data_IF_153924723872
#
_entry.id   IF_153924723872
#
_cell.length_a   1.000
_cell.length_b   1.000
_cell.length_c   1.000
_cell.angle_alpha   90.00
_cell.angle_beta   90.00
_cell.angle_gamma   90.00
#
_symmetry.space_group_name_H-M   'P 1'
#
loop_
_entity.id
_entity.type
_entity.pdbx_description
1 polymer ?
#
# COMPACT_ATOMS: atom_id res chain seq x y z
N UNK A 1 31.30 -4.35 11.80
CA UNK A 1 30.44 -3.50 12.74
C UNK A 1 31.43 -3.08 14.16
N UNK A 2 32.01 -3.59 14.93
CA UNK A 2 33.15 -3.05 15.61
C UNK A 2 33.93 -1.69 15.34
N UNK A 3 33.90 -1.66 13.85
CA UNK A 3 34.81 -0.10 13.14
C UNK A 3 34.01 0.91 13.26
N UNK A 4 32.58 1.22 13.95
CA UNK A 4 31.98 2.59 14.05
C UNK A 4 31.51 2.89 15.72
N UNK A 5 32.24 1.60 16.51
CA UNK A 5 31.55 1.92 18.14
C UNK A 5 30.53 1.63 18.10
N UNK A 6 29.08 1.56 17.40
CA UNK A 6 27.74 1.36 17.98
C UNK A 6 27.47 -0.12 17.83
N UNK A 7 26.85 -0.40 19.18
CA UNK A 7 26.33 -1.71 19.55
C UNK A 7 24.97 -1.89 18.49
N UNK A 8 25.25 -3.85 17.83
CA UNK A 8 24.36 -3.96 17.61
C UNK A 8 22.99 -4.38 18.48
N UNK A 9 22.02 -3.82 17.73
CA UNK A 9 20.43 -4.07 18.62
C UNK A 9 19.81 -5.15 18.10
N UNK A 10 19.92 -5.36 16.79
CA UNK A 10 19.41 -6.76 16.09
C UNK A 10 19.43 -6.91 14.76
N UNK A 11 19.19 -8.03 14.67
CA UNK A 11 20.00 -8.36 12.66
C UNK A 11 18.33 -9.36 11.91
N UNK A 12 17.20 -8.92 11.29
CA UNK A 12 16.43 -9.25 11.25
C UNK A 12 16.51 -9.57 10.17
N UNK A 13 16.31 -11.29 9.90
CA UNK A 13 16.31 -11.75 8.25
C UNK A 13 14.84 -11.55 7.73
N UNK A 14 15.46 -11.68 6.31
CA UNK A 14 14.10 -11.10 5.53
C UNK A 14 13.14 -12.06 5.11
N UNK A 15 11.57 -11.68 5.39
CA UNK A 15 10.24 -12.56 5.43
C UNK A 15 9.88 -12.09 4.12
N UNK A 16 9.63 -13.07 2.96
CA UNK A 16 9.88 -13.00 1.65
C UNK A 16 7.50 -12.28 2.01
N UNK A 17 6.87 -12.86 2.71
CA UNK A 17 6.13 -12.93 3.18
C UNK A 17 5.64 -10.80 3.14
N UNK A 18 6.83 -10.16 3.68
CA UNK A 18 6.25 -9.00 4.00
C UNK A 18 6.24 -8.08 3.39
N UNK A 19 7.40 -8.66 2.03
CA UNK A 19 7.41 -7.87 0.38
C UNK A 19 6.31 -8.44 -0.47
N UNK A 20 5.66 -8.69 -0.06
CA UNK A 20 4.06 -9.44 -0.68
C UNK A 20 3.26 -8.15 -0.57
N UNK A 21 3.10 -7.39 -1.75
CA UNK A 21 1.93 -6.51 -2.07
C UNK A 21 0.73 -6.89 -1.91
N UNK A 22 -0.34 -6.23 -1.36
CA UNK A 22 -1.67 -6.20 -1.17
C UNK A 22 -2.17 -5.50 -2.31
N UNK A 23 -3.64 -5.86 -2.78
CA UNK A 23 -4.42 -5.08 -2.84
C UNK A 23 -4.57 -3.58 -2.73
N UNK A 24 -4.59 -2.92 -1.87
CA UNK A 24 -4.48 -1.45 -1.58
C UNK A 24 -3.02 -1.32 -1.47
N UNK A 25 -2.10 -1.39 -1.76
CA UNK A 25 -0.45 -0.92 -2.29
C UNK A 25 -0.88 -0.84 -3.74
N UNK A 26 -1.44 -1.67 -4.51
CA UNK A 26 -1.91 -1.52 -5.98
C UNK A 26 -2.90 -0.37 -5.82
N UNK A 27 -3.56 -0.58 -5.15
CA UNK A 27 -4.14 0.85 -5.60
C UNK A 27 -3.66 2.48 -5.49
N UNK A 28 -2.94 2.27 -4.35
CA UNK A 28 -1.93 3.56 -4.15
C UNK A 28 -0.68 3.52 -4.99
N UNK A 29 -0.41 2.38 -5.74
CA UNK A 29 0.34 2.54 -6.69
C UNK A 29 0.10 2.82 -8.51
N UNK A 30 -0.91 2.43 -8.42
CA UNK A 30 -1.69 2.95 -9.57
C UNK A 30 -3.08 4.05 -9.75
N UNK A 31 -2.53 4.65 -8.74
CA UNK A 31 -3.75 6.06 -8.19
C UNK A 31 -4.96 5.50 -8.62
N UNK A 32 -5.87 4.23 -8.03
CA UNK A 32 -7.08 4.05 -8.70
C UNK A 32 -7.60 3.07 -7.34
N UNK A 33 -8.75 2.51 -7.62
CA UNK A 33 -9.62 2.49 -6.41
C UNK A 33 -10.03 0.67 -6.91
N UNK A 34 -10.46 0.15 -6.57
CA UNK A 34 -11.00 -1.46 -6.51
C UNK A 34 -12.46 -0.98 -6.95
N UNK A 35 -13.00 -1.64 -8.29
CA UNK A 35 -14.19 -1.53 -8.32
C UNK A 35 -14.97 -2.55 -7.60
N UNK A 36 -14.72 -3.87 -7.74
CA UNK A 36 -15.72 -4.77 -6.44
C UNK A 36 -14.56 -5.22 -5.77
N UNK A 37 -15.04 -6.03 -4.85
CA UNK A 37 -13.83 -6.90 -3.53
C UNK A 37 -13.51 -6.40 -2.50
N UNK A 38 -14.14 -5.16 -2.45
CA UNK A 38 -13.59 -4.34 -1.10
C UNK A 38 -13.24 -4.87 0.18
N UNK A 39 -13.67 -5.98 0.70
CA UNK A 39 -13.36 -7.18 1.48
C UNK A 39 -11.84 -7.69 1.44
N UNK A 40 -11.54 -8.39 0.05
CA UNK A 40 -9.89 -9.20 -0.58
C UNK A 40 -8.98 -7.48 -0.59
N UNK A 41 -9.47 -6.39 -0.12
CA UNK A 41 -8.65 -5.27 -0.06
C UNK A 41 -7.55 -5.28 0.73
N UNK A 42 -6.78 -6.37 1.83
CA UNK A 42 -5.70 -6.18 2.08
C UNK A 42 -5.08 -8.10 1.74
N UNK A 43 -5.30 -8.69 0.95
CA UNK A 43 -4.90 -9.48 0.34
C UNK A 43 -3.88 -9.54 -0.45
N UNK A 44 -2.41 -10.33 0.12
CA UNK A 44 -0.94 -10.34 -0.22
C UNK A 44 -1.20 -11.16 -1.59
N UNK A 45 -0.31 -10.60 -2.58
CA UNK A 45 0.30 -11.79 -4.10
C UNK A 45 1.61 -11.56 -3.95
N UNK A 46 1.80 -12.87 -3.99
CA UNK A 46 3.38 -13.07 -4.18
C UNK A 46 3.88 -12.59 -6.09
N UNK A 47 5.10 -12.27 -5.91
CA UNK A 47 5.44 -11.49 -7.29
C UNK A 47 5.52 -12.81 -8.39
N UNK A 48 5.63 -13.81 -7.63
CA UNK A 48 5.71 -15.20 -8.98
C UNK A 48 4.68 -15.59 -9.22
N UNK A 49 3.22 -15.18 -8.62
CA UNK A 49 2.25 -15.35 -9.01
C UNK A 49 1.25 -14.27 -9.82
N UNK A 50 1.83 -13.37 -9.89
CA UNK A 50 1.65 -12.52 -10.92
C UNK A 50 1.52 -12.69 -12.52
N UNK A 51 0.68 -12.55 -12.92
CA UNK A 51 0.14 -13.27 -14.38
C UNK A 51 -0.27 -12.32 -15.47
N UNK A 52 0.79 -11.88 -16.36
CA UNK A 52 0.17 -11.38 -17.17
C UNK A 52 -0.72 -12.39 -18.38
N UNK A 53 -1.76 -11.50 -18.59
CA UNK A 53 -2.41 -12.98 -19.61
C UNK A 53 -2.71 -12.06 -20.76
N UNK A 54 -1.76 -12.45 -21.66
CA UNK A 54 -1.54 -12.47 -23.60
C UNK A 54 -1.89 -13.57 -23.81
N UNK A 55 -2.36 -14.71 -23.43
CA UNK A 55 -3.11 -15.61 -23.97
C UNK A 55 -4.35 -15.96 -24.34
N UNK A 56 -4.67 -16.86 -25.11
CA UNK A 56 -6.48 -17.04 -25.73
C UNK A 56 -6.95 -17.09 -24.24
N UNK A 57 -8.31 -16.94 -24.41
CA UNK A 57 -9.49 -17.35 -23.33
C UNK A 57 -9.45 -18.63 -22.84
N UNK A 58 -9.19 -19.70 -23.92
CA UNK A 58 -9.03 -21.17 -23.39
C UNK A 58 -8.13 -21.46 -22.57
N UNK A 59 -6.80 -21.13 -22.67
CA UNK A 59 -5.61 -21.34 -21.98
C UNK A 59 -5.93 -20.25 -20.56
N UNK A 60 -6.31 -19.04 -20.52
CA UNK A 60 -6.84 -18.26 -19.90
C UNK A 60 -7.26 -19.00 -18.09
N UNK A 61 -8.52 -19.71 -18.88
CA UNK A 61 -9.47 -20.63 -17.94
C UNK A 61 -8.69 -21.98 -17.11
N UNK A 62 -8.19 -22.07 -18.33
CA UNK A 62 -7.13 -23.44 -18.00
C UNK A 62 -6.13 -22.91 -16.58
N UNK A 63 -5.67 -21.92 -16.31
CA UNK A 63 -4.59 -21.15 -15.84
C UNK A 63 -5.68 -21.01 -14.56
N UNK A 64 -6.87 -20.59 -15.01
CA UNK A 64 -7.43 -19.85 -13.22
C UNK A 64 -7.74 -21.34 -12.73
N UNK A 65 -8.33 -22.56 -13.44
CA UNK A 65 -8.84 -23.54 -12.70
C UNK A 65 -7.30 -24.22 -11.91
N UNK A 66 -6.10 -24.28 -12.40
CA UNK A 66 -4.86 -25.33 -12.07
C UNK A 66 -3.90 -24.28 -11.25
N UNK A 67 -3.66 -22.91 -11.58
CA UNK A 67 -2.70 -22.23 -10.23
C UNK A 67 -2.91 -22.44 -9.20
N UNK A 68 -2.49 -21.90 -8.51
CA UNK A 68 -2.81 -21.29 -6.71
C UNK A 68 -4.07 -20.35 -6.84
N UNK A 69 -4.68 -20.76 -5.80
CA UNK A 69 -6.04 -20.11 -5.34
C UNK A 69 -5.80 -18.63 -5.70
N UNK A 70 -4.83 -18.05 -4.98
CA UNK A 70 -4.07 -16.33 -4.65
C UNK A 70 -2.86 -15.75 -5.52
N UNK A 71 -3.30 -16.16 -7.62
CA UNK A 71 -3.04 -15.43 -8.84
C UNK A 71 -3.66 -14.14 -8.77
N UNK A 72 -2.88 -13.12 -9.14
CA UNK A 72 -3.36 -11.85 -9.38
C UNK A 72 -2.80 -12.06 -11.03
N UNK A 73 -4.40 -11.96 -11.85
CA UNK A 73 -4.28 -11.51 -13.34
C UNK A 73 -4.26 -10.15 -13.67
N UNK A 74 -3.25 -9.89 -14.43
CA UNK A 74 -3.19 -8.77 -15.20
C UNK A 74 -3.32 -8.57 -16.75
N UNK A 75 -4.43 -7.71 -17.51
CA UNK A 75 -4.79 -8.38 -18.74
C UNK A 75 -4.95 -6.85 -18.98
N UNK A 76 -5.43 -6.36 -21.10
CA UNK A 76 -5.22 -5.27 -21.09
C UNK A 76 -6.95 -5.17 -20.97
N UNK A 77 -7.33 -3.89 -20.78
CA UNK A 77 -8.37 -3.48 -20.53
C UNK A 77 -9.64 -3.45 -21.76
N UNK A 78 -9.11 -4.13 -23.10
CA UNK A 78 -9.78 -4.45 -23.84
C UNK A 78 -10.40 -5.49 -24.23
N UNK A 79 -9.62 -6.50 -23.59
CA UNK A 79 -9.76 -8.24 -23.44
C UNK A 79 -11.15 -8.58 -22.76
N UNK A 80 -12.24 -8.42 -23.25
CA UNK A 80 -13.23 -8.15 -22.39
C UNK A 80 -13.90 -10.18 -22.75
N UNK A 81 -13.55 -10.85 -23.20
CA UNK A 81 -13.21 -12.15 -23.16
C UNK A 81 -12.51 -12.50 -21.88
N UNK A 82 -11.48 -11.82 -21.85
CA UNK A 82 -11.07 -12.12 -20.24
C UNK A 82 -11.77 -12.08 -19.10
N UNK A 83 -12.28 -10.46 -19.05
CA UNK A 83 -13.19 -10.18 -18.45
C UNK A 83 -14.72 -10.88 -17.54
N UNK A 84 -14.85 -11.44 -18.38
CA UNK A 84 -16.07 -12.21 -19.15
C UNK A 84 -16.01 -13.14 -18.71
N UNK A 85 -14.71 -13.74 -19.13
CA UNK A 85 -14.14 -15.29 -18.72
C UNK A 85 -13.76 -15.51 -17.28
N UNK A 86 -13.26 -14.64 -16.33
CA UNK A 86 -13.21 -14.58 -14.92
C UNK A 86 -14.06 -14.10 -14.33
N UNK A 87 -14.67 -13.08 -14.89
CA UNK A 87 -16.39 -13.38 -13.76
C UNK A 87 -16.94 -14.79 -14.13
N UNK A 88 -17.42 -15.31 -15.00
CA UNK A 88 -18.25 -16.95 -14.89
C UNK A 88 -17.13 -17.38 -13.99
N UNK A 89 -15.93 -17.44 -13.93
CA UNK A 89 -15.01 -18.25 -12.98
C UNK A 89 -15.38 -18.07 -11.42
N UNK A 90 -15.52 -16.61 -11.55
CA UNK A 90 -16.08 -16.56 -10.21
C UNK A 90 -17.01 -16.89 -9.82
N UNK A 91 -18.87 -16.76 -10.51
CA UNK A 91 -19.73 -16.89 -10.15
C UNK A 91 -19.72 -18.16 -10.13
N UNK A 92 -19.57 -19.58 -11.05
CA UNK A 92 -19.21 -20.53 -10.64
C UNK A 92 -18.69 -21.26 -9.65
N UNK A 93 -17.38 -20.58 -9.18
CA UNK A 93 -17.18 -21.00 -7.46
C UNK A 93 -17.70 -20.43 -6.59
N UNK A 94 -18.34 -19.59 -6.56
CA UNK A 94 -18.98 -19.33 -5.72
C UNK A 94 -20.38 -19.92 -5.66
N UNK A 95 -21.30 -20.03 -6.71
CA UNK A 95 -22.53 -21.10 -6.34
C UNK A 95 -21.76 -22.38 -5.96
N UNK A 96 -20.87 -23.03 -6.22
CA UNK A 96 -20.23 -24.11 -5.56
C UNK A 96 -19.69 -23.93 -3.93
N UNK A 97 -19.43 -23.11 -3.60
CA UNK A 97 -19.19 -22.60 -1.90
C UNK A 97 -18.07 -22.38 -2.14
N UNK A 98 -16.86 -22.54 -3.37
CA UNK A 98 -15.40 -22.53 -3.21
C UNK A 98 -14.66 -20.90 -2.71
N UNK A 99 -14.37 -20.91 -2.32
CA UNK A 99 -13.28 -19.34 -1.92
C UNK A 99 -12.47 -19.28 -3.49
N UNK A 100 -12.98 -17.80 -3.76
CA UNK A 100 -12.46 -17.59 -5.09
C UNK A 100 -11.09 -16.13 -4.27
N UNK A 101 -9.81 -16.35 -4.68
CA UNK A 101 -8.89 -15.72 -4.52
C UNK A 101 -7.71 -15.24 -5.17
N UNK A 102 -8.46 -15.50 -6.28
CA UNK A 102 -7.59 -14.01 -7.49
C UNK A 102 -8.40 -13.27 -7.84
N UNK A 103 -7.48 -12.34 -8.27
CA UNK A 103 -7.61 -11.08 -8.94
C UNK A 103 -7.28 -10.29 -10.17
N UNK A 104 -7.72 -9.55 -10.57
CA UNK A 104 -7.55 -9.15 -11.86
C UNK A 104 -7.40 -7.79 -12.04
N UNK A 105 -6.53 -6.87 -12.44
CA UNK A 105 -5.88 -5.90 -12.93
C UNK A 105 -6.43 -5.74 -14.64
N UNK A 106 -6.72 -4.65 -14.70
CA UNK A 106 -7.25 -4.20 -16.40
C UNK A 106 -6.53 -3.11 -16.55
N UNK A 107 -5.30 -2.81 -17.90
CA UNK A 107 -4.32 -1.98 -17.68
C UNK A 107 -5.02 -1.11 -19.54
N UNK A 108 -5.58 0.09 -19.23
CA UNK A 108 -5.91 0.90 -20.11
C UNK A 108 -5.04 2.09 -20.08
N UNK A 109 -4.24 2.42 -21.07
CA UNK A 109 -4.04 4.19 -21.09
C UNK A 109 -4.82 4.94 -21.07
N UNK A 110 -4.45 5.45 -20.18
CA UNK A 110 -5.93 7.18 -19.86
C UNK A 110 -6.14 7.68 -21.41
N UNK A 111 -7.96 7.99 -21.52
CA UNK A 111 -7.89 8.82 -22.77
C UNK A 111 -7.67 8.18 -24.16
N UNK A 112 -7.23 6.38 -23.91
CA UNK A 112 -6.96 5.69 -25.16
C UNK A 112 -8.02 4.52 -25.14
N UNK A 113 -7.58 4.01 -24.04
CA UNK A 113 -8.89 2.33 -24.09
C UNK A 113 -9.05 2.59 -22.12
N UNK A 114 -10.70 2.41 -22.47
CA UNK A 114 -11.35 1.93 -21.80
C UNK A 114 -11.72 0.94 -21.51
N UNK A 115 -12.48 0.10 -20.50
CA UNK A 115 -13.78 -0.63 -20.16
C UNK A 115 -15.06 -0.30 -20.89
N UNK A 116 -15.50 -1.68 -21.57
CA UNK A 116 -16.43 -0.92 -22.60
C UNK A 116 -17.59 -1.27 -21.27
N UNK A 117 -18.39 -0.18 -21.56
CA UNK A 117 -19.81 0.23 -20.77
C UNK A 117 -20.22 -1.18 -20.18
N UNK A 118 -20.74 -1.70 -21.24
CA UNK A 118 -21.49 -2.87 -21.16
C UNK A 118 -21.09 -4.02 -19.63
N UNK A 119 -19.64 -3.84 -19.29
CA UNK A 119 -19.04 -4.75 -18.80
C UNK A 119 -19.03 -4.15 -17.11
N UNK A 120 -18.82 -2.81 -17.51
CA UNK A 120 -18.74 -2.10 -16.14
C UNK A 120 -20.79 -2.24 -15.33
N UNK A 121 -21.34 -2.14 -16.95
CA UNK A 121 -22.87 -2.18 -15.95
C UNK A 121 -22.59 -3.90 -15.28
N UNK A 122 -22.05 -4.50 -15.98
CA UNK A 122 -22.33 -6.22 -15.25
C UNK A 122 -21.25 -6.11 -13.87
N UNK A 123 -20.29 -5.41 -13.83
CA UNK A 123 -19.88 -4.89 -13.00
C UNK A 123 -20.34 -4.34 -11.31
N UNK A 124 -21.47 -3.37 -11.85
CA UNK A 124 -22.33 -3.28 -10.94
C UNK A 124 -23.38 -3.87 -10.42
N UNK A 125 -23.10 -5.59 -11.02
CA UNK A 125 -23.92 -6.54 -10.21
C UNK A 125 -23.63 -6.57 -8.78
N UNK A 126 -24.66 -7.18 -8.17
CA UNK A 126 -24.60 -7.06 -6.63
C UNK A 126 -24.04 -8.55 -6.70
N UNK A 127 -24.56 -9.63 -7.08
CA UNK A 127 -23.83 -10.62 -7.34
C UNK A 127 -22.21 -10.85 -7.65
N UNK A 128 -21.75 -9.74 -8.26
CA UNK A 128 -20.39 -9.73 -8.35
C UNK A 128 -19.50 -8.37 -7.90
N UNK A 129 -20.38 -7.54 -6.78
CA UNK A 129 -20.22 -7.04 -5.82
C UNK A 129 -18.35 -7.17 -5.19
N UNK A 130 -18.49 -8.83 -4.81
CA UNK A 130 -17.27 -9.14 -3.97
C UNK A 130 -16.21 -9.84 -5.57
N UNK A 131 -16.17 -9.47 -6.68
CA UNK A 131 -15.29 -10.02 -7.34
C UNK A 131 -14.03 -8.63 -7.70
N UNK A 132 -13.00 -9.12 -6.87
CA UNK A 132 -11.66 -8.26 -6.59
C UNK A 132 -11.62 -8.03 -8.47
N UNK A 133 -11.46 -6.53 -8.77
CA UNK A 133 -11.36 -5.91 -9.77
C UNK A 133 -10.77 -4.61 -9.85
N UNK A 134 -9.59 -3.95 -10.65
CA UNK A 134 -9.08 -2.82 -10.62
C UNK A 134 -8.96 -1.93 -12.00
N UNK A 135 -8.86 -1.27 -12.14
CA UNK A 135 -8.83 -0.71 -13.61
C UNK A 135 -7.50 0.22 -13.12
N UNK A 136 -6.25 0.37 -14.14
CA UNK A 136 -4.97 1.02 -13.75
C UNK A 136 -4.48 1.34 -15.21
N UNK A 137 -4.72 3.07 -14.73
CA UNK A 137 -4.74 3.92 -16.00
C UNK A 137 -3.21 4.06 -16.68
N UNK A 138 -2.64 2.76 -16.69
CA UNK A 138 -1.53 2.67 -17.54
C UNK A 138 -1.27 1.29 -18.61
N UNK A 139 -0.52 1.40 -19.26
CA UNK A 139 -0.02 -0.17 -20.02
C UNK A 139 0.48 -0.81 -19.29
N UNK A 140 0.11 -2.60 -20.06
CA UNK A 140 0.26 -3.76 -18.67
C UNK A 140 1.74 -3.38 -18.86
N UNK A 141 2.81 -3.31 -19.76
CA UNK A 141 4.04 -3.10 -19.69
C UNK A 141 4.16 -2.08 -18.27
N UNK A 142 4.27 -1.01 -18.14
CA UNK A 142 4.28 -0.24 -17.56
C UNK A 142 3.94 -0.78 -15.71
N UNK A 143 2.72 -1.40 -15.80
CA UNK A 143 1.82 -1.84 -14.66
C UNK A 143 2.92 -2.92 -13.90
N UNK A 144 3.49 -3.49 -14.93
CA UNK A 144 4.22 -5.26 -14.84
C UNK A 144 5.72 -4.49 -14.22
N UNK A 145 6.25 -3.23 -14.83
CA UNK A 145 7.48 -2.82 -14.31
C UNK A 145 7.21 -1.98 -12.91
N UNK A 146 5.99 -1.13 -12.88
CA UNK A 146 5.95 -0.64 -11.68
C UNK A 146 5.73 -1.70 -10.35
N UNK A 147 4.98 -2.67 -10.70
CA UNK A 147 4.70 -3.98 -9.45
C UNK A 147 6.13 -4.72 -9.12
N UNK A 148 6.83 -4.34 -10.22
CA UNK A 148 8.56 -5.30 -10.16
C UNK A 148 9.02 -4.86 -9.20
N UNK A 149 8.93 -2.95 -8.91
CA UNK A 149 9.69 -2.38 -8.23
C UNK A 149 9.28 -2.28 -7.24
N UNK A 150 8.09 -2.22 -7.19
CA UNK A 150 7.09 -1.70 -5.42
C UNK A 150 7.64 -2.32 -4.37
N UNK A 151 7.89 -1.78 -3.55
CA UNK A 151 8.25 -2.30 -1.94
C UNK A 151 7.11 -1.86 -1.40
N UNK A 152 6.41 -2.67 -0.80
CA UNK A 152 5.08 -2.49 -0.07
C UNK A 152 5.15 -1.72 1.08
N UNK A 153 4.70 -0.62 1.55
CA UNK A 153 5.22 0.08 3.34
C UNK A 153 4.09 -0.66 4.24
N UNK A 154 4.24 -0.98 5.39
CA UNK A 154 3.80 -0.95 6.62
C UNK A 154 2.30 -0.32 6.36
N UNK A 155 1.24 -0.73 6.18
CA UNK A 155 -0.10 -0.26 6.48
C UNK A 155 -1.13 -0.50 7.44
N UNK A 156 -1.29 0.53 8.32
CA UNK A 156 -2.04 0.81 9.31
C UNK A 156 -3.30 -0.11 9.84
N UNK A 157 -3.93 0.16 8.28
CA UNK A 157 -5.31 -1.19 8.21
C UNK A 157 -4.84 -2.52 7.98
N UNK A 158 -4.15 -2.95 7.45
CA UNK A 158 -3.33 -4.05 7.66
C UNK A 158 -3.04 -4.68 8.52
N UNK A 159 -3.57 -5.06 9.65
CA UNK A 159 -3.87 -5.77 10.36
C UNK A 159 -2.88 -7.27 10.73
N UNK A 160 -2.91 -7.77 9.75
CA UNK A 160 -2.51 -9.68 9.61
C UNK A 160 -0.94 -9.21 9.03
N UNK A 161 -0.19 -7.96 7.99
CA UNK A 161 0.76 -8.01 8.10
C UNK A 161 1.70 -7.40 9.13
N UNK A 162 0.92 -6.48 9.87
CA UNK A 162 1.44 -6.01 11.22
C UNK A 162 1.98 -6.89 12.13
N UNK A 163 1.00 -7.79 12.17
CA UNK A 163 1.36 -8.96 13.56
C UNK A 163 1.76 -9.73 12.83
N UNK A 164 1.87 -9.92 11.79
CA UNK A 164 3.07 -10.95 10.93
C UNK A 164 4.52 -10.72 11.25
N UNK A 165 4.81 -9.16 11.16
CA UNK A 165 6.03 -8.45 11.01
C UNK A 165 6.43 -8.27 12.92
N UNK A 166 5.25 -8.05 13.67
CA UNK A 166 5.32 -8.04 15.17
C UNK A 166 6.33 -9.63 15.53
N UNK A 167 5.52 -10.85 15.14
CA UNK A 167 6.01 -11.95 15.22
C UNK A 167 7.14 -11.85 14.57
N UNK A 168 7.41 -11.67 13.62
CA UNK A 168 9.25 -12.49 13.11
C UNK A 168 10.02 -10.94 14.04
N UNK A 169 9.69 -9.80 13.87
CA UNK A 169 10.97 -8.96 14.43
C UNK A 169 10.97 -8.94 15.57
N UNK A 170 10.07 -9.02 17.02
CA UNK A 170 10.16 -9.08 17.88
C UNK A 170 11.71 -10.26 18.73
N UNK A 171 11.61 -11.41 18.00
CA UNK A 171 12.75 -12.59 18.26
C UNK A 171 14.56 -11.96 17.86
N UNK A 172 14.61 -10.82 17.29
CA UNK A 172 15.28 -10.64 16.61
C UNK A 172 16.11 -9.30 17.20
N UNK A 173 15.60 -8.68 18.38
CA UNK A 173 15.29 -7.07 18.45
C UNK A 173 15.74 -7.11 19.75
N UNK A 174 16.74 -6.25 20.69
CA UNK A 174 17.06 -6.32 21.86
C UNK A 174 16.82 -5.06 22.34
N UNK A 175 15.22 -5.40 22.53
CA UNK A 175 14.22 -4.53 23.67
C UNK A 175 14.68 -3.91 24.85
N UNK A 176 15.63 -4.74 25.56
CA UNK A 176 16.35 -4.56 26.84
C UNK A 176 17.64 -3.11 26.45
N UNK A 177 18.53 -3.26 25.75
CA UNK A 177 19.27 -2.51 25.43
C UNK A 177 19.29 -0.98 24.74
N UNK A 178 17.91 -1.55 23.88
CA UNK A 178 17.50 -0.35 23.34
C UNK A 178 16.47 0.77 24.49
N UNK A 179 15.70 -0.36 25.31
CA UNK A 179 15.27 0.61 26.25
C UNK A 179 15.90 1.33 27.35
N UNK A 180 17.15 0.34 27.76
CA UNK A 180 18.54 1.14 28.62
C UNK A 180 18.97 2.20 28.36
N UNK A 181 19.05 2.33 26.74
CA UNK A 181 19.84 3.83 26.22
C UNK A 181 18.58 4.64 26.18
N UNK A 182 17.61 5.03 25.73
CA UNK A 182 16.63 5.54 25.82
C UNK A 182 15.87 5.96 27.43
N UNK A 183 16.13 5.32 28.10
CA UNK A 183 15.00 5.78 29.31
C UNK A 183 15.87 6.53 30.18
N UNK A 184 17.58 6.97 29.84
CA UNK A 184 18.48 7.50 30.37
C UNK A 184 18.71 8.91 30.09
N UNK A 185 17.95 9.81 30.55
CA UNK A 185 17.34 11.49 30.39
C UNK A 185 19.29 11.51 29.86
N UNK A 186 19.42 12.09 29.17
CA UNK A 186 20.91 12.97 28.26
C UNK A 186 21.00 13.86 29.08
N UNK A 187 21.94 13.77 30.03
CA UNK A 187 22.15 15.17 31.17
C UNK A 187 22.42 16.11 29.89
N UNK A 188 21.53 16.99 29.62
CA UNK A 188 22.02 18.17 28.48
C UNK A 188 23.62 19.01 29.01
N UNK A 189 24.65 18.86 28.70
CA UNK A 189 25.60 20.01 29.17
C UNK A 189 25.28 21.32 29.45
N UNK A 190 25.47 21.82 30.77
CA UNK A 190 24.92 23.10 30.97
C UNK A 190 25.73 24.00 29.85
N UNK A 191 26.26 23.95 28.68
CA UNK A 191 26.21 24.70 27.53
C UNK A 191 24.75 24.64 26.47
N UNK A 192 24.18 23.71 26.96
CA UNK A 192 23.27 23.27 25.87
C UNK A 192 21.69 23.40 26.47
N UNK A 193 21.96 23.33 27.91
CA UNK A 193 20.77 24.47 28.51
C UNK A 193 20.60 25.21 28.14
N UNK A 194 21.68 26.01 28.70
CA UNK A 194 22.23 27.92 28.37
C UNK A 194 21.58 28.25 26.68
N UNK A 195 22.28 27.40 25.63
CA UNK A 195 21.88 27.74 24.51
C UNK A 195 20.32 27.86 24.47
N UNK A 196 19.82 26.16 24.49
CA UNK A 196 18.50 26.25 24.74
C UNK A 196 17.48 27.11 25.51
N UNK A 197 17.88 27.82 26.58
CA UNK A 197 17.24 28.72 27.24
C UNK A 197 17.67 30.29 26.56
N UNK A 198 18.16 30.73 25.77
CA UNK A 198 18.87 31.72 25.38
C UNK A 198 17.96 32.09 23.77
N UNK A 199 17.75 30.39 23.08
CA UNK A 199 16.88 30.29 22.37
C UNK A 199 15.26 30.75 22.59
N UNK A 200 15.16 30.20 23.30
CA UNK A 200 13.79 30.56 23.87
C UNK A 200 13.13 31.96 24.21
N UNK A 201 13.66 32.43 24.95
CA UNK A 201 14.14 34.20 25.49
C UNK A 201 14.04 35.12 23.98
N UNK A 202 14.67 34.80 22.76
CA UNK A 202 14.78 35.69 21.87
C UNK A 202 13.54 35.32 20.93
N UNK A 203 13.08 33.78 20.94
CA UNK A 203 11.92 33.97 20.59
C UNK A 203 10.35 34.29 20.94
N UNK A 204 10.55 34.17 22.34
CA UNK A 204 9.35 35.19 23.18
C UNK A 204 9.28 36.44 23.01
N UNK A 205 10.41 37.57 22.97
CA UNK A 205 10.59 38.57 22.44
C UNK A 205 10.41 39.00 20.83
N UNK A 206 10.28 38.18 20.45
CA UNK A 206 10.29 38.46 19.03
C UNK A 206 8.91 38.20 18.85
N UNK A 207 7.97 37.01 19.15
CA UNK A 207 6.27 37.12 19.49
C UNK A 207 5.78 38.25 19.58
N UNK A 208 6.08 38.19 20.88
CA UNK A 208 5.66 39.61 21.82
C UNK A 208 5.93 41.18 20.89
N UNK A 209 6.68 41.29 19.94
CA UNK A 209 6.88 42.66 19.18
C UNK A 209 6.30 42.73 17.91
N UNK A 210 6.01 41.06 17.38
CA UNK A 210 4.94 40.79 16.67
C UNK A 210 3.85 41.09 16.31
N UNK A 211 2.69 40.68 18.00
CA UNK A 211 1.94 40.77 18.57
C UNK A 211 1.14 42.31 18.27
N UNK A 212 2.36 43.15 19.27
CA UNK A 212 2.11 44.69 19.31
C UNK A 212 2.06 45.67 17.71
N UNK A 213 2.47 45.26 17.08
CA UNK A 213 2.59 45.94 15.87
C UNK A 213 1.46 45.09 14.46
N UNK A 214 0.80 44.14 15.28
CA UNK A 214 -0.79 43.66 14.51
C UNK A 214 -1.74 44.21 14.94
N UNK A 215 -1.61 44.36 16.56
CA UNK A 215 -2.91 45.15 17.24
C UNK A 215 -2.68 46.67 16.81
N UNK A 216 -1.58 47.69 16.25
CA UNK A 216 -1.64 48.71 16.31
C UNK A 216 -2.05 49.39 14.89
N UNK A 217 -1.70 47.72 13.65
CA UNK A 217 -2.32 47.97 12.68
C UNK A 217 -3.85 47.89 12.35
N UNK A 218 -4.48 47.34 13.50
CA UNK A 218 -6.32 46.90 13.22
C UNK A 218 -6.82 48.31 13.90
N UNK A 219 -6.35 49.11 14.77
CA UNK A 219 -7.06 50.53 15.12
C UNK A 219 -7.01 51.41 14.16
N UNK A 220 -6.47 51.53 13.13
CA UNK A 220 -5.86 52.80 12.00
C UNK A 220 -6.83 52.31 10.84
N UNK A 221 -7.37 51.28 10.90
CA UNK A 221 -8.24 50.79 9.44
C UNK A 221 -9.64 50.67 9.87
N UNK A 222 -10.08 50.96 11.51
CA UNK A 222 -11.77 51.34 11.89
C UNK A 222 -11.42 52.73 12.11
N UNK A 223 -11.18 54.12 12.04
CA UNK A 223 -11.40 55.02 12.35
C UNK A 223 -11.38 55.95 10.94
#
# INVERSE_FOLDING_TARGET
>A
MQRWGVPLLGCIPDRPFLGCPALADLERLFDTRLIGGGRHRFRHYRVPDINLVTTSLKRFLENVRQKPSRTLYVSHVTRDDIILGFLGEYTRLKRRGVPFESALILCGRENKYDVCPQILDILKDPELADVPIMIAKMSTHDAMGAMRTLTPKLNIGDNHRVEIAVEHYEPHIDFELLLERTSSPVPLSEEEVMEAATRSSTLGAAAETAAAAAVASTEAVLS
#
